data_IF_669649792917
#
_entry.id   IF_669649792917
#
_cell.length_a   1.000
_cell.length_b   1.000
_cell.length_c   1.000
_cell.angle_alpha   90.00
_cell.angle_beta   90.00
_cell.angle_gamma   90.00
#
_symmetry.space_group_name_H-M   'P 1'
#
loop_
_entity.id
_entity.type
_entity.pdbx_description
1 polymer ?
#
# COMPACT_ATOMS: atom_id res chain seq x y z
N UNK A 1 11.88 -15.21 -3.47
CA UNK A 1 11.96 -14.02 -1.75
C UNK A 1 12.80 -13.81 -0.78
N UNK A 2 14.10 -13.82 -1.48
CA UNK A 2 14.90 -14.18 -0.01
C UNK A 2 15.57 -13.14 0.18
N UNK A 3 15.43 -11.90 -0.25
CA UNK A 3 15.99 -10.59 0.05
C UNK A 3 15.46 -9.64 0.81
N UNK A 4 14.29 -9.73 1.44
CA UNK A 4 13.81 -9.27 2.35
C UNK A 4 13.39 -9.15 3.69
N UNK A 5 14.42 -9.52 4.02
CA UNK A 5 14.68 -10.08 5.79
C UNK A 5 14.92 -8.26 6.30
N UNK A 6 13.67 -7.90 7.01
CA UNK A 6 13.88 -6.50 7.27
C UNK A 6 14.51 -6.53 8.78
N UNK A 7 15.41 -5.38 8.84
CA UNK A 7 16.14 -5.31 9.84
C UNK A 7 15.37 -4.82 11.33
N UNK A 8 15.12 -4.95 12.80
CA UNK A 8 14.37 -4.50 13.61
C UNK A 8 14.73 -2.67 13.44
N UNK A 9 15.26 -2.12 12.91
CA UNK A 9 15.33 -0.54 12.55
C UNK A 9 14.62 -0.40 11.51
N UNK A 10 14.38 -1.33 10.52
CA UNK A 10 13.14 -0.89 9.16
C UNK A 10 11.66 -1.30 9.85
N UNK A 11 11.42 -2.25 10.48
CA UNK A 11 10.45 -2.25 11.24
C UNK A 11 9.96 -1.71 12.22
N UNK A 12 10.62 -0.74 12.87
CA UNK A 12 10.39 0.69 13.94
C UNK A 12 10.13 1.84 12.82
N UNK A 13 11.03 2.24 12.06
CA UNK A 13 11.21 2.85 10.84
C UNK A 13 9.51 2.78 10.38
N UNK A 14 9.15 1.67 9.55
CA UNK A 14 8.02 1.68 8.52
C UNK A 14 6.83 1.89 9.82
N UNK A 15 6.89 1.10 11.30
CA UNK A 15 5.47 1.63 11.84
C UNK A 15 5.73 3.51 12.56
N UNK A 16 6.51 3.75 12.71
CA UNK A 16 6.68 5.52 12.97
C UNK A 16 6.16 6.05 11.52
N UNK A 17 6.14 5.70 10.54
CA UNK A 17 6.16 6.26 9.29
C UNK A 17 3.86 6.35 8.90
N UNK A 18 3.97 4.93 9.06
CA UNK A 18 2.59 4.38 9.13
C UNK A 18 1.64 4.61 10.22
N UNK A 19 2.16 4.78 11.49
CA UNK A 19 1.17 4.50 12.17
C UNK A 19 0.42 6.23 12.31
N UNK A 20 0.57 6.98 12.17
CA UNK A 20 -0.54 8.07 12.37
C UNK A 20 -1.89 7.94 11.34
N UNK A 21 -1.64 7.31 10.02
CA UNK A 21 -2.72 6.93 9.54
C UNK A 21 -3.64 5.47 9.30
N UNK A 22 -2.79 4.38 10.06
CA UNK A 22 -2.97 3.54 10.52
C UNK A 22 -3.95 3.63 11.56
N UNK A 23 -4.14 4.47 12.41
CA UNK A 23 -4.67 5.09 13.45
C UNK A 23 -5.79 5.74 13.55
N UNK A 24 -6.28 6.10 11.86
CA UNK A 24 -7.24 7.00 11.32
C UNK A 24 -8.11 6.19 11.59
N UNK A 25 -9.30 6.63 11.48
CA UNK A 25 -10.64 5.99 11.81
C UNK A 25 -10.75 5.50 10.61
N UNK A 26 -10.98 6.65 9.27
CA UNK A 26 -11.18 6.59 8.01
C UNK A 26 -10.73 5.67 7.36
N UNK A 27 -9.22 5.31 8.10
CA UNK A 27 -8.23 3.83 7.31
C UNK A 27 -8.56 3.03 7.51
N UNK A 28 -8.94 2.79 8.75
CA UNK A 28 -9.67 1.36 9.07
C UNK A 28 -10.75 0.71 8.83
N UNK A 29 -11.41 1.55 8.41
CA UNK A 29 -12.84 1.00 7.44
C UNK A 29 -12.38 0.70 6.19
N UNK A 30 -11.42 0.91 5.72
CA UNK A 30 -10.72 -0.04 4.41
C UNK A 30 -10.83 -1.81 5.00
N UNK A 31 -10.79 -1.46 6.18
CA UNK A 31 -10.87 -3.31 6.84
C UNK A 31 -12.02 -3.82 6.71
N UNK A 32 -13.13 -2.88 6.14
CA UNK A 32 -14.41 -3.85 5.93
C UNK A 32 -14.65 -4.35 4.52
N UNK A 33 -13.76 -3.98 3.57
CA UNK A 33 -13.71 -4.05 2.34
C UNK A 33 -12.88 -5.19 1.90
N UNK A 34 -13.55 -5.82 0.80
CA UNK A 34 -12.69 -7.13 0.42
C UNK A 34 -11.76 -6.36 -1.25
N UNK A 35 -10.35 -6.99 -0.99
CA UNK A 35 -9.36 -6.76 -2.18
C UNK A 35 -9.32 -8.06 -2.94
N UNK A 36 -8.94 -8.85 -2.87
CA UNK A 36 -8.81 -10.01 -3.25
C UNK A 36 -8.82 -11.54 -2.62
N UNK A 37 -9.21 -12.25 -3.16
CA UNK A 37 -9.35 -13.58 -1.93
C UNK A 37 -10.52 -12.91 -0.84
N UNK A 38 -9.69 -13.38 0.18
CA UNK A 38 -9.78 -13.27 1.68
C UNK A 38 -9.19 -11.99 1.90
N UNK A 39 -8.10 -11.05 1.40
CA UNK A 39 -7.53 -10.36 2.12
C UNK A 39 -8.31 -8.68 1.77
N UNK A 40 -8.38 -8.23 2.56
CA UNK A 40 -9.17 -6.90 3.14
C UNK A 40 -8.11 -6.08 2.28
N UNK A 41 -9.05 -4.43 1.95
CA UNK A 41 -8.10 -3.50 1.09
C UNK A 41 -7.26 -3.00 2.44
N UNK A 42 -7.69 -2.88 3.28
CA UNK A 42 -6.38 -2.35 4.52
C UNK A 42 -4.88 -3.43 4.56
N UNK A 43 -5.61 -4.43 4.42
CA UNK A 43 -4.22 -5.60 4.47
C UNK A 43 -3.07 -5.45 3.04
N UNK A 44 -4.07 -5.31 2.35
CA UNK A 44 -2.95 -5.42 1.34
C UNK A 44 -2.35 -3.74 1.22
N UNK A 45 -3.35 -3.26 1.04
CA UNK A 45 -2.67 -1.45 1.23
C UNK A 45 -1.23 -1.56 2.36
N UNK A 46 -1.42 -1.95 3.48
CA UNK A 46 -0.77 -2.26 4.24
C UNK A 46 0.44 -3.11 3.74
N UNK A 47 0.48 -4.35 3.08
CA UNK A 47 1.30 -5.13 2.83
C UNK A 47 1.99 -4.66 1.32
N UNK A 48 1.78 -3.84 0.56
CA UNK A 48 2.15 -3.08 -0.48
C UNK A 48 2.85 -1.59 0.04
N UNK A 49 2.44 -0.73 0.85
CA UNK A 49 3.65 -0.21 1.49
C UNK A 49 4.40 -0.81 2.28
N UNK A 50 4.54 -1.79 2.80
CA UNK A 50 5.52 -2.18 3.69
C UNK A 50 6.67 -3.03 2.85
N UNK A 51 6.17 -3.63 1.48
CA UNK A 51 6.91 -4.41 0.55
C UNK A 51 7.54 -3.21 -0.35
N UNK A 52 7.42 -1.92 -0.32
CA UNK A 52 7.61 -0.85 -1.13
C UNK A 52 8.58 -0.13 -0.72
N UNK A 53 7.97 -0.28 1.22
CA UNK A 53 9.55 0.94 1.59
C UNK A 53 10.71 -0.28 1.89
N UNK A 54 10.56 -1.55 1.67
CA UNK A 54 11.87 -2.80 2.21
C UNK A 54 12.77 -2.77 0.76
N UNK A 55 11.61 -2.58 -0.69
CA UNK A 55 12.29 -2.39 -1.73
C UNK A 55 12.72 -1.10 -2.34
N UNK A 56 12.60 -0.09 -1.46
CA UNK A 56 13.09 1.48 -1.40
C UNK A 56 14.34 1.33 -0.80
N UNK A 57 14.29 0.74 0.39
CA UNK A 57 15.59 0.86 1.44
C UNK A 57 16.60 0.22 0.49
N UNK A 58 16.28 -1.26 0.04
CA UNK A 58 16.86 -2.01 -0.88
C UNK A 58 17.85 -1.70 -2.06
N UNK A 59 17.45 -0.48 -2.57
CA UNK A 59 18.01 0.29 -4.15
C UNK A 59 18.64 1.21 -3.35
N UNK A 60 19.13 1.61 -1.86
CA UNK A 60 19.96 2.33 -1.33
C UNK A 60 19.05 4.06 -1.32
N UNK A 61 18.02 4.44 -1.57
CA UNK A 61 17.18 5.72 -1.83
C UNK A 61 17.07 5.96 -0.12
N UNK A 62 16.70 7.07 -0.16
CA UNK A 62 16.51 8.31 0.80
C UNK A 62 15.74 9.51 0.64
N UNK A 63 15.07 9.96 1.74
CA UNK A 63 14.67 11.20 1.96
C UNK A 63 13.14 11.31 1.58
N UNK A 64 12.61 10.51 0.92
CA UNK A 64 11.34 10.24 0.41
C UNK A 64 10.41 8.99 1.35
N UNK A 65 10.95 8.58 2.43
CA UNK A 65 10.19 7.08 3.10
C UNK A 65 8.63 7.37 3.14
N UNK A 66 8.33 8.52 3.55
CA UNK A 66 7.31 9.34 4.35
C UNK A 66 6.30 9.37 3.17
N UNK A 67 6.58 10.17 1.88
CA UNK A 67 5.79 9.94 0.79
C UNK A 67 5.32 8.90 0.56
N UNK A 68 6.26 7.83 0.40
CA UNK A 68 6.15 6.83 -0.24
C UNK A 68 5.37 5.49 0.50
N UNK A 69 5.69 5.24 2.19
CA UNK A 69 4.88 5.23 2.92
C UNK A 69 3.26 5.19 2.72
N UNK A 70 2.87 6.54 2.84
CA UNK A 70 1.67 7.37 2.68
C UNK A 70 1.06 7.05 1.55
N UNK A 71 1.70 7.10 0.42
CA UNK A 71 0.85 7.23 -0.94
C UNK A 71 0.52 5.48 -1.05
N UNK A 72 1.48 4.61 -0.02
CA UNK A 72 1.58 3.50 -0.64
C UNK A 72 -0.05 2.64 0.20
N UNK A 73 -0.19 3.69 1.49
CA UNK A 73 -1.20 3.12 2.20
C UNK A 73 -2.36 3.68 1.69
N UNK A 74 -2.10 4.73 1.03
CA UNK A 74 -3.53 5.15 0.46
C UNK A 74 -4.24 4.85 -0.86
N UNK A 75 -3.09 4.19 -1.37
CA UNK A 75 -2.96 4.05 -3.35
C UNK A 75 -4.47 3.51 -3.57
N UNK A 76 -5.20 2.46 -2.76
CA UNK A 76 -6.21 2.07 -2.73
C UNK A 76 -7.64 2.28 -1.89
N UNK A 77 -7.39 3.82 -1.33
CA UNK A 77 -8.44 4.48 -0.52
C UNK A 77 -10.04 5.07 -0.65
N UNK A 78 -10.13 4.02 -1.67
CA UNK A 78 -11.60 4.44 -2.82
C UNK A 78 -12.91 4.42 -1.38
N UNK A 79 -12.69 3.42 -0.69
CA UNK A 79 -14.13 3.64 0.95
C UNK A 79 -15.23 2.98 -0.16
N UNK A 80 -15.46 2.02 -0.28
CA UNK A 80 -16.52 1.08 -1.39
C UNK A 80 -15.93 -0.03 -1.62
N UNK A 81 -17.51 -1.05 -1.59
CA UNK A 81 -17.37 -2.71 -1.91
C UNK A 81 -17.20 -2.37 -3.22
N UNK A 82 -16.07 -2.75 -4.05
CA UNK A 82 -16.36 -2.78 -5.54
C UNK A 82 -17.01 -4.21 -5.97
N UNK A 83 -17.60 -5.03 -4.99
CA UNK A 83 -18.33 -6.28 -5.47
C UNK A 83 -19.38 -6.14 -5.11
N UNK A 84 -20.01 -5.03 -4.55
CA UNK A 84 -21.48 -4.80 -4.52
C UNK A 84 -21.50 -3.75 -5.50
N UNK A 85 -23.45 -3.81 -5.96
CA UNK A 85 -24.09 -2.90 -6.48
C UNK A 85 -23.43 -1.36 -6.12
N UNK A 86 -23.64 -0.56 -6.91
CA UNK A 86 -23.65 0.98 -6.88
C UNK A 86 -22.16 1.56 -6.61
N UNK A 87 -21.17 0.85 -7.44
CA UNK A 87 -19.73 1.32 -7.06
C UNK A 87 -19.94 1.98 -9.13
N UNK A 88 -18.63 3.00 -9.34
CA UNK A 88 -18.56 3.06 -10.80
C UNK A 88 -18.17 1.55 -11.57
N UNK A 89 -18.97 1.70 -12.38
CA UNK A 89 -18.26 0.67 -13.23
C UNK A 89 -17.21 1.13 -13.94
N UNK A 90 -16.49 -0.13 -13.88
CA UNK A 90 -15.06 -0.33 -14.67
C UNK A 90 -13.69 0.10 -13.34
N UNK A 91 -14.37 -0.42 -12.37
CA UNK A 91 -13.27 -0.07 -10.95
C UNK A 91 -12.01 -0.11 -11.42
N UNK A 92 -11.25 -0.75 -11.62
CA UNK A 92 -9.60 -0.64 -11.95
C UNK A 92 -9.34 0.58 -12.91
N UNK A 93 -10.31 1.13 -13.70
CA UNK A 93 -9.98 2.47 -14.26
C UNK A 93 -10.23 3.89 -13.34
N UNK A 94 -11.47 3.78 -12.33
CA UNK A 94 -11.81 4.73 -11.84
C UNK A 94 -11.50 5.05 -10.30
N UNK A 95 -10.92 3.31 -9.01
CA UNK A 95 -10.15 3.43 -8.53
C UNK A 95 -9.47 4.96 -7.95
N UNK A 96 -8.26 4.33 -8.72
CA UNK A 96 -7.43 5.30 -8.61
C UNK A 96 -7.91 6.96 -8.55
N UNK A 97 -8.42 7.26 -9.05
CA UNK A 97 -9.50 9.13 -8.79
C UNK A 97 -9.77 9.08 -7.56
N UNK A 98 -10.79 8.45 -7.52
CA UNK A 98 -11.65 8.04 -5.92
C UNK A 98 -10.63 7.96 -4.51
N UNK A 99 -9.67 7.23 -4.56
CA UNK A 99 -8.54 7.39 -3.73
C UNK A 99 -7.78 8.22 -3.76
N UNK A 100 -7.43 8.70 -5.08
CA UNK A 100 -6.71 9.95 -4.49
C UNK A 100 -7.55 11.39 -4.46
N UNK A 101 -8.96 11.66 -4.56
CA UNK A 101 -9.47 12.07 -4.25
C UNK A 101 -9.91 12.31 -2.34
N UNK A 102 -10.23 11.00 -1.84
CA UNK A 102 -10.59 10.89 -0.81
C UNK A 102 -8.87 11.25 0.58
N UNK A 103 -8.18 10.74 -0.30
CA UNK A 103 -6.63 11.16 0.48
C UNK A 103 -6.02 12.78 0.18
N UNK A 104 -6.65 13.75 -1.02
CA UNK A 104 -6.59 14.95 -0.41
C UNK A 104 -7.69 15.44 0.67
N UNK A 105 -8.94 14.99 0.59
CA UNK A 105 -9.88 15.13 1.38
C UNK A 105 -9.53 15.15 2.66
N UNK A 106 -8.61 14.00 3.22
CA UNK A 106 -8.39 13.53 4.42
C UNK A 106 -7.67 14.13 4.91
N UNK A 107 -6.50 13.72 4.37
CA UNK A 107 -5.05 13.52 4.75
C UNK A 107 -4.40 15.03 4.15
N UNK A 108 -4.37 15.75 3.21
CA UNK A 108 -3.65 16.71 3.09
C UNK A 108 -2.11 16.12 2.04
N UNK A 109 -2.51 15.56 1.18
CA UNK A 109 -1.38 14.98 0.29
C UNK A 109 -0.57 15.96 -0.57
N UNK A 110 0.60 15.34 -0.88
CA UNK A 110 1.63 15.84 -1.61
C UNK A 110 1.17 15.69 -2.61
N UNK A 111 1.54 16.38 -4.09
CA UNK A 111 1.79 16.65 -5.15
C UNK A 111 2.20 15.08 -5.69
N UNK A 112 3.43 15.08 -4.98
CA UNK A 112 3.91 13.35 -5.41
C UNK A 112 2.66 12.43 -5.12
N UNK A 113 2.97 12.42 -3.33
CA UNK A 113 1.81 10.99 -3.25
C UNK A 113 0.53 11.15 -4.38
N UNK A 114 0.08 12.27 -4.48
CA UNK A 114 -0.80 12.25 -5.16
C UNK A 114 -0.98 11.38 -6.79
N UNK A 115 0.34 12.05 -7.06
CA UNK A 115 0.65 11.45 -8.75
C UNK A 115 0.95 9.86 -8.67
N UNK A 116 1.56 9.59 -7.59
CA UNK A 116 1.73 8.13 -7.06
C UNK A 116 0.65 7.17 -6.76
N UNK A 117 -0.26 7.44 -6.18
CA UNK A 117 -2.11 7.27 -6.20
C UNK A 117 -2.59 7.09 -7.77
N UNK A 118 -2.48 8.24 -8.33
CA UNK A 118 -3.44 8.40 -9.73
C UNK A 118 -2.83 7.42 -10.87
N UNK A 119 -1.72 7.20 -10.80
CA UNK A 119 -0.84 6.52 -11.56
C UNK A 119 -0.57 5.05 -11.47
N UNK A 120 -0.50 4.39 -10.25
CA UNK A 120 -0.57 3.38 -9.58
C UNK A 120 -1.09 2.02 -10.67
N UNK A 121 -1.72 2.19 -11.54
CA UNK A 121 -2.93 1.35 -11.71
C UNK A 121 -2.23 1.07 -13.41
N UNK A 122 -1.00 1.51 -13.49
CA UNK A 122 -0.46 1.58 -15.22
C UNK A 122 0.28 0.14 -15.45
N UNK A 123 0.06 -0.68 -16.31
CA UNK A 123 -0.54 -0.19 -17.79
C UNK A 123 -1.94 0.02 -18.28
N UNK A 124 -2.72 -0.59 -17.13
CA UNK A 124 -4.27 -0.59 -17.36
C UNK A 124 -4.71 0.95 -17.43
N UNK A 125 -4.08 1.78 -17.12
CA UNK A 125 -4.50 3.19 -17.12
C UNK A 125 -3.33 3.27 -17.74
N UNK A 126 -3.80 4.98 -19.09
CA UNK A 126 -2.82 5.02 -19.65
C UNK A 126 -1.43 6.21 -19.25
N UNK A 127 -1.50 6.29 -18.11
CA UNK A 127 -0.67 7.58 -17.18
C UNK A 127 -0.16 7.11 -16.70
N UNK A 128 1.70 7.40 -17.53
CA UNK A 128 2.41 5.68 -16.88
C UNK A 128 3.57 6.79 -15.09
N UNK A 129 3.95 6.07 -13.98
CA UNK A 129 3.81 6.90 -13.54
C UNK A 129 5.02 8.05 -13.48
N UNK A 130 5.25 9.21 -13.23
CA UNK A 130 6.14 10.53 -13.08
C UNK A 130 7.34 9.87 -12.32
N UNK A 131 7.23 9.73 -11.06
CA UNK A 131 8.21 9.50 -10.30
C UNK A 131 8.38 8.15 -9.99
N UNK A 132 9.78 8.13 -9.18
CA UNK A 132 10.20 6.69 -9.05
C UNK A 132 9.45 5.86 -7.97
N UNK A 133 8.66 6.29 -6.84
CA UNK A 133 7.97 6.19 -5.96
C UNK A 133 6.67 5.76 -6.43
N UNK A 134 6.06 6.34 -7.62
CA UNK A 134 4.96 5.55 -8.47
C UNK A 134 5.51 3.99 -8.64
N UNK A 135 6.37 4.21 -9.79
CA UNK A 135 7.25 2.62 -10.11
C UNK A 135 6.95 2.08 -9.06
N UNK A 136 8.07 2.29 -8.25
CA UNK A 136 7.63 0.79 -6.80
C UNK A 136 6.12 0.30 -6.41
N UNK A 137 5.61 1.76 -6.12
CA UNK A 137 4.01 1.23 -5.83
C UNK A 137 3.38 0.20 -6.54
N UNK A 138 3.46 0.74 -7.76
CA UNK A 138 2.57 0.21 -9.00
C UNK A 138 3.48 -1.24 -9.25
N UNK A 139 4.62 -1.28 -9.09
CA UNK A 139 5.14 -2.75 -9.04
C UNK A 139 4.93 -3.73 -8.22
N UNK A 140 5.00 -3.29 -6.97
CA UNK A 140 4.96 -3.76 -5.69
C UNK A 140 3.24 -4.73 -5.37
N UNK A 141 2.45 -3.38 -5.96
CA UNK A 141 0.98 -3.56 -5.59
C UNK A 141 0.81 -4.73 -6.70
N UNK A 142 1.19 -4.83 -8.10
CA UNK A 142 0.83 -6.34 -8.77
C UNK A 142 1.49 -7.27 -8.43
N UNK A 143 2.58 -7.36 -7.54
CA UNK A 143 3.22 -8.42 -7.44
C UNK A 143 2.31 -8.71 -5.96
N UNK A 144 2.15 -7.65 -4.89
CA UNK A 144 1.41 -8.35 -3.90
C UNK A 144 0.07 -8.79 -4.28
N UNK A 145 -1.31 -8.06 -6.02
CA UNK A 145 -2.03 -9.05 -5.94
C UNK A 145 -2.21 -9.74 -6.54
N UNK A 146 -0.89 -10.30 -7.15
CA UNK A 146 -0.99 -11.68 -7.45
C UNK A 146 -0.81 -13.14 -6.73
N UNK A 147 -0.17 -12.48 -5.53
CA UNK A 147 0.45 -13.14 -4.61
C UNK A 147 -0.80 -13.63 -4.26
N UNK A 148 -1.86 -12.89 -3.49
CA UNK A 148 -3.18 -12.51 -2.96
C UNK A 148 -4.11 -13.67 -3.66
N UNK A 149 -4.32 -13.53 -5.01
CA UNK A 149 -5.12 -14.24 -5.82
C UNK A 149 -4.34 -16.09 -5.41
N UNK A 150 -3.26 -16.21 -5.63
CA UNK A 150 -2.99 -17.15 -5.64
C UNK A 150 -2.75 -18.05 -3.56
N UNK A 151 -3.72 -17.02 -3.02
CA UNK A 151 -3.50 -17.54 -1.64
C UNK A 151 -2.64 -17.34 -0.74
N UNK A 152 -1.64 -16.11 -1.21
CA UNK A 152 -0.32 -16.14 -0.38
C UNK A 152 -1.91 -14.59 1.00
N UNK A 153 -1.11 -14.93 2.35
CA UNK A 153 -1.87 -14.36 3.45
C UNK A 153 -0.85 -13.83 4.11
N UNK A 154 -0.81 -12.26 4.07
CA UNK A 154 0.09 -11.29 4.99
C UNK A 154 0.00 -11.95 6.57
N UNK A 155 -0.06 -12.76 6.87
CA UNK A 155 0.11 -13.16 8.17
C UNK A 155 1.32 -12.29 9.03
N UNK A 156 1.42 -11.20 9.55
CA UNK A 156 2.08 -10.91 10.34
C UNK A 156 3.84 -10.18 9.92
N UNK A 157 3.95 -9.62 9.39
CA UNK A 157 4.96 -9.17 8.86
C UNK A 157 5.59 -8.03 9.73
N UNK A 158 4.63 -8.22 10.85
CA UNK A 158 4.71 -7.04 11.74
C UNK A 158 5.23 -7.25 13.54
N UNK A 159 5.27 -8.64 13.17
CA UNK A 159 5.78 -9.13 14.18
C UNK A 159 6.99 -9.39 14.55
N UNK A 160 7.58 -8.78 15.46
CA UNK A 160 9.40 -9.55 15.48
C UNK A 160 9.17 -10.68 15.98
N UNK A 161 10.16 -11.54 14.70
CA UNK A 161 10.62 -13.25 15.28
C UNK A 161 10.89 -12.75 16.76
N UNK A 162 10.51 -14.06 17.25
CA UNK A 162 11.33 -14.24 18.72
C UNK A 162 11.93 -15.05 18.73
N UNK A 163 13.73 -14.33 18.48
CA UNK A 163 14.36 -15.37 18.46
C UNK A 163 14.56 -16.83 18.97
N UNK A 164 14.61 -18.11 19.21
CA UNK A 164 14.50 -18.49 20.43
C UNK A 164 15.81 -18.36 21.40
N UNK A 165 15.13 -17.99 22.82
CA UNK A 165 16.38 -18.38 23.98
C UNK A 165 17.41 -19.54 23.48
N UNK A 166 18.38 -19.23 22.88
CA UNK A 166 19.24 -20.44 23.39
C UNK A 166 19.36 -21.27 24.61
N UNK A 167 19.25 -21.57 25.31
CA UNK A 167 19.52 -22.37 26.51
C UNK A 167 21.25 -22.77 26.72
#
# INVERSE_FOLDING_TARGET
MIFLHPTTIEIREFRTLAGTLLQAPVVQQMSAYTQHGETTCLAHCVAVAWFSFLVYKRFGLHGQERELVRAALLHDFFLYDWHEPGHPRLHGFYHPRIAAQNAVEHFNITPLEQNTILCHMWPLTISPPAHRLGWIVTMVDKACSIAEVFGCRYRSFLKPRRRPCRA
#
